data_IF_340725266180
#
_entry.id   IF_340725266180
#
_cell.length_a   1.000
_cell.length_b   1.000
_cell.length_c   1.000
_cell.angle_alpha   90.00
_cell.angle_beta   90.00
_cell.angle_gamma   90.00
#
_symmetry.space_group_name_H-M   'P 1'
#
loop_
_entity.id
_entity.type
_entity.pdbx_description
1 polymer ?
#
# COMPACT_ATOMS: atom_id res chain seq x y z
N UNK A 1 -20.93 3.04 -2.48
CA UNK A 1 -19.72 2.61 -3.14
C UNK A 1 -18.82 2.11 -2.41
N UNK A 2 -18.14 0.62 -2.83
CA UNK A 2 -17.16 -0.27 -2.20
C UNK A 2 -15.36 0.81 -2.57
N UNK A 3 -14.94 1.04 -2.06
CA UNK A 3 -13.36 2.04 -2.33
C UNK A 3 -12.17 0.63 -2.77
N UNK A 4 -12.24 0.46 -3.76
CA UNK A 4 -11.27 -0.55 -4.21
C UNK A 4 -10.07 0.26 -3.85
N UNK A 5 -9.18 -0.56 -3.03
CA UNK A 5 -7.38 -0.59 -2.76
C UNK A 5 -7.17 -1.96 -3.50
N UNK A 6 -6.05 -1.38 -4.04
CA UNK A 6 -4.79 -3.00 -4.61
C UNK A 6 -3.29 -2.55 -4.11
N UNK A 7 -3.24 -4.00 -3.90
CA UNK A 7 -2.10 -4.06 -3.12
C UNK A 7 -0.65 -4.67 -4.03
N UNK A 8 -0.02 -4.04 -4.42
CA UNK A 8 1.23 -4.96 -4.41
C UNK A 8 2.49 -4.89 -4.51
N UNK A 9 3.22 -6.34 -4.31
CA UNK A 9 4.58 -6.02 -3.09
C UNK A 9 5.93 -6.34 -4.11
N UNK A 10 6.68 -6.05 -3.15
CA UNK A 10 7.88 -5.52 -3.45
C UNK A 10 9.16 -5.70 -2.37
N UNK A 11 9.85 -6.03 -3.08
CA UNK A 11 11.24 -5.79 -1.61
C UNK A 11 11.45 -7.16 -1.27
N UNK A 12 11.22 -8.53 -1.27
CA UNK A 12 11.01 -9.89 -0.58
C UNK A 12 12.49 -10.13 -0.22
N UNK A 13 13.22 -9.75 -0.84
CA UNK A 13 14.78 -10.04 -1.12
C UNK A 13 15.43 -9.75 0.10
N UNK A 14 15.23 -8.96 0.94
CA UNK A 14 15.43 -7.88 1.85
C UNK A 14 15.02 -6.92 2.86
N UNK A 15 13.88 -7.61 2.93
CA UNK A 15 12.70 -7.11 4.12
C UNK A 15 13.09 -6.27 5.50
N UNK A 16 13.01 -4.85 5.42
CA UNK A 16 13.20 -4.31 6.07
C UNK A 16 11.94 -4.30 7.59
N UNK A 17 10.51 -4.16 6.85
CA UNK A 17 9.55 -4.72 7.34
C UNK A 17 8.96 -6.32 7.24
N UNK A 18 7.87 -6.49 8.19
CA UNK A 18 6.69 -7.35 7.58
C UNK A 18 5.81 -7.02 7.02
N UNK A 19 5.91 -7.24 6.01
CA UNK A 19 4.66 -6.49 4.20
C UNK A 19 3.27 -7.23 4.89
N UNK A 20 3.40 -8.69 5.14
CA UNK A 20 2.04 -9.08 5.08
C UNK A 20 1.47 -8.68 6.60
N UNK A 21 2.07 -8.81 7.71
CA UNK A 21 1.69 -8.17 8.96
C UNK A 21 0.95 -6.26 8.63
N UNK A 22 1.61 -5.67 8.00
CA UNK A 22 1.42 -4.78 7.81
C UNK A 22 0.19 -4.38 6.88
N UNK A 23 -0.23 -5.10 5.80
CA UNK A 23 -1.30 -5.14 5.22
C UNK A 23 -2.43 -5.87 5.97
N UNK A 24 -1.98 -6.68 6.77
CA UNK A 24 -3.23 -7.43 7.75
C UNK A 24 -3.71 -6.16 8.89
N UNK A 25 -2.89 -5.33 9.52
CA UNK A 25 -3.23 -4.49 10.07
C UNK A 25 -3.51 -3.19 9.84
N UNK A 26 -3.64 -3.34 8.21
CA UNK A 26 -4.63 -1.66 7.50
C UNK A 26 -5.51 -2.79 7.21
N UNK A 27 -6.14 -3.70 6.82
CA UNK A 27 -7.38 -4.27 6.55
C UNK A 27 -8.35 -4.78 7.65
N UNK A 28 -7.83 -4.85 8.78
CA UNK A 28 -8.28 -4.59 10.32
C UNK A 28 -8.64 -3.08 10.54
N UNK A 29 -7.96 -2.23 10.02
CA UNK A 29 -8.27 -0.76 10.82
C UNK A 29 -9.21 0.15 9.66
N UNK A 30 -9.74 -0.70 8.59
CA UNK A 30 -10.38 -0.06 7.56
C UNK A 30 -11.95 -0.62 7.73
N UNK A 31 -12.47 0.75 7.66
CA UNK A 31 -14.19 -0.22 7.29
C UNK A 31 -14.48 -0.93 6.67
N UNK A 32 -15.71 -1.34 6.52
CA UNK A 32 -16.20 -2.41 5.20
C UNK A 32 -16.50 -2.19 4.42
N UNK A 33 -15.97 -0.73 4.04
CA UNK A 33 -16.99 0.02 2.79
C UNK A 33 -15.46 0.27 1.97
N UNK A 34 -14.44 -0.44 2.48
CA UNK A 34 -12.78 -0.24 1.65
C UNK A 34 -12.76 -2.22 1.62
N UNK A 35 -11.69 -2.35 0.41
CA UNK A 35 -11.25 -3.75 0.20
C UNK A 35 -9.97 -3.55 -0.36
N UNK A 36 -9.38 -4.61 -0.15
CA UNK A 36 -8.22 -4.66 -0.05
C UNK A 36 -7.90 -6.02 -1.24
N UNK A 37 -7.43 -5.92 -2.62
CA UNK A 37 -7.20 -6.53 -3.70
C UNK A 37 -5.70 -6.94 -3.92
N UNK A 38 -5.39 -7.78 -4.42
CA UNK A 38 -4.12 -8.01 -4.90
C UNK A 38 -4.03 -8.66 -6.44
N UNK A 39 -5.37 -8.50 -7.16
CA UNK A 39 -5.96 -8.75 -8.13
C UNK A 39 -6.30 -7.65 -9.21
N UNK A 40 -5.45 -7.36 -10.44
CA UNK A 40 -5.36 -6.34 -11.21
C UNK A 40 -6.76 -6.54 -12.37
N UNK A 41 -7.58 -5.48 -11.72
CA UNK A 41 -8.76 -5.42 -12.67
C UNK A 41 -8.35 -4.93 -13.73
N UNK A 42 -9.51 -4.70 -14.84
CA UNK A 42 -9.41 -4.11 -15.78
C UNK A 42 -9.79 -2.34 -16.22
N UNK A 43 -10.08 -1.85 -14.87
CA UNK A 43 -10.09 -0.67 -14.79
C UNK A 43 -9.14 -0.58 -13.66
N UNK A 44 -8.76 1.05 -13.46
CA UNK A 44 -7.31 1.25 -11.77
C UNK A 44 -8.12 1.02 -11.17
N UNK A 45 -7.59 0.90 -9.86
CA UNK A 45 -8.26 0.81 -8.53
C UNK A 45 -8.22 2.35 -8.17
N UNK A 46 -9.14 2.98 -7.38
CA UNK A 46 -9.17 4.06 -6.67
C UNK A 46 -8.05 4.53 -5.73
N UNK A 47 -7.13 3.92 -5.42
CA UNK A 47 -6.27 3.76 -4.37
C UNK A 47 -5.54 2.57 -4.51
N UNK A 48 -3.90 2.53 -4.45
CA UNK A 48 -2.86 1.88 -4.72
C UNK A 48 -1.96 1.94 -3.97
N UNK A 49 -1.25 0.34 -3.01
CA UNK A 49 -0.84 0.72 -2.41
C UNK A 49 0.57 -0.29 -2.30
N UNK A 50 1.72 0.48 -2.92
CA UNK A 50 2.82 -0.97 -3.43
C UNK A 50 3.94 -0.95 -1.76
N UNK A 51 3.38 -1.75 -1.21
CA UNK A 51 4.20 -2.16 0.04
C UNK A 51 5.77 -3.00 -0.79
N UNK A 52 6.87 -2.15 -0.31
CA UNK A 52 7.98 -2.66 -0.65
C UNK A 52 8.76 -2.96 0.39
N UNK A 53 9.31 -4.08 1.31
CA UNK A 53 9.79 -4.31 2.49
C UNK A 53 11.18 -3.84 2.06
N UNK A 54 11.67 -3.22 0.99
CA UNK A 54 13.21 -2.74 1.43
C UNK A 54 13.07 -1.09 0.51
N UNK A 55 14.24 -0.32 0.58
CA UNK A 55 14.08 0.77 0.12
C UNK A 55 14.21 1.06 -1.75
N UNK A 56 14.48 -0.09 -2.79
CA UNK A 56 14.40 0.26 -3.40
C UNK A 56 13.45 0.14 -4.50
N UNK A 57 12.19 -0.20 -4.20
CA UNK A 57 11.16 -0.38 -4.92
C UNK A 57 11.28 -1.20 -6.53
N UNK A 58 11.94 -2.18 -6.80
CA UNK A 58 11.86 -2.37 -8.10
C UNK A 58 10.74 -2.61 -8.85
N UNK A 59 10.03 -3.25 -8.38
CA UNK A 59 8.59 -3.25 -9.61
C UNK A 59 8.01 -1.39 -9.73
N UNK A 60 8.39 -0.53 -8.95
CA UNK A 60 7.68 0.69 -9.21
C UNK A 60 8.25 0.88 -10.68
N UNK A 61 7.25 0.60 -11.58
CA UNK A 61 7.36 1.07 -13.09
C UNK A 61 5.72 1.43 -13.56
N UNK A 62 6.39 2.22 -14.75
CA UNK A 62 4.93 3.34 -15.10
C UNK A 62 3.83 2.03 -15.58
N UNK A 63 4.02 0.79 -15.86
CA UNK A 63 2.69 0.19 -15.66
C UNK A 63 2.18 -0.57 -14.09
N UNK A 64 2.77 -0.53 -13.44
CA UNK A 64 2.36 -0.25 -12.32
C UNK A 64 1.77 1.10 -11.71
N UNK A 65 2.31 2.32 -11.84
CA UNK A 65 1.51 3.34 -11.81
C UNK A 65 -0.13 3.84 -12.22
N UNK A 66 0.16 2.96 -13.32
CA UNK A 66 -1.38 2.97 -14.27
C UNK A 66 -2.10 2.24 -13.98
N UNK A 67 -2.34 1.39 -12.47
CA UNK A 67 -3.04 0.35 -11.86
C UNK A 67 -3.95 1.02 -11.28
N UNK A 68 -3.66 2.31 -10.57
CA UNK A 68 -4.68 2.50 -9.28
C UNK A 68 -4.31 4.22 -10.23
N UNK A 69 -5.42 5.43 -9.69
CA UNK A 69 -5.60 6.76 -9.61
C UNK A 69 -4.78 7.54 -8.98
N UNK A 70 -4.72 6.62 -7.28
CA UNK A 70 -3.60 7.40 -6.62
C UNK A 70 -2.32 6.45 -5.62
N UNK A 71 -1.77 6.93 -5.83
CA UNK A 71 -0.66 6.04 -4.47
C UNK A 71 -0.53 6.37 -3.14
N UNK A 72 0.29 5.33 -2.57
CA UNK A 72 0.90 5.12 -1.22
C UNK A 72 2.06 4.68 -1.62
N UNK A 73 2.93 4.62 -1.27
CA UNK A 73 4.14 4.02 -1.59
C UNK A 73 4.93 3.96 -0.03
N UNK A 74 4.88 2.78 0.10
CA UNK A 74 5.96 1.75 1.18
C UNK A 74 7.21 1.63 0.99
N UNK A 75 8.76 2.06 1.37
CA UNK A 75 9.52 1.81 1.09
C UNK A 75 10.55 1.18 2.71
N UNK A 76 10.83 0.00 2.91
CA UNK A 76 11.28 -0.14 4.21
C UNK A 76 10.14 0.25 5.52
N UNK A 77 10.73 1.11 6.05
CA UNK A 77 10.54 1.84 7.32
C UNK A 77 9.97 3.05 7.03
N UNK A 78 9.71 3.68 5.56
CA UNK A 78 9.07 4.80 5.08
C UNK A 78 7.54 4.85 4.52
N UNK A 79 7.18 5.53 4.81
CA UNK A 79 5.28 5.96 3.56
C UNK A 79 5.88 7.15 3.09
N UNK A 80 5.66 7.47 2.13
CA UNK A 80 5.49 8.22 0.83
C UNK A 80 6.80 9.62 1.35
N UNK A 81 8.28 8.99 1.68
CA UNK A 81 9.16 9.69 1.78
C UNK A 81 9.23 9.89 3.10
N UNK A 82 8.09 9.61 4.37
CA UNK A 82 8.56 9.81 5.77
C UNK A 82 8.90 8.72 6.36
N UNK A 83 9.27 8.74 7.58
CA UNK A 83 9.95 7.42 7.94
C UNK A 83 9.50 7.56 9.29
N UNK A 84 9.05 6.10 9.13
CA UNK A 84 7.93 5.99 10.18
C UNK A 84 7.77 4.28 10.51
N UNK A 85 8.50 4.12 12.21
CA UNK A 85 7.95 3.08 13.00
C UNK A 85 7.30 2.38 12.57
N UNK A 86 7.96 0.42 12.24
CA UNK A 86 6.89 -0.73 11.26
C UNK A 86 5.33 -0.42 12.47
N UNK A 87 5.30 -0.50 13.81
CA UNK A 87 4.04 -0.19 14.16
C UNK A 87 3.03 1.06 14.40
N UNK A 88 3.79 1.83 13.34
CA UNK A 88 2.78 2.95 13.41
C UNK A 88 2.00 3.23 12.05
N UNK A 89 3.07 2.42 10.80
CA UNK A 89 2.68 2.52 9.86
C UNK A 89 1.45 2.54 9.50
N UNK A 90 0.65 1.40 9.98
CA UNK A 90 -0.97 0.85 9.36
C UNK A 90 -1.56 2.64 9.73
N UNK A 91 -1.39 2.50 10.72
CA UNK A 91 -2.28 3.36 11.56
C UNK A 91 -1.71 5.18 10.37
N UNK A 92 -0.62 5.49 9.64
CA UNK A 92 -0.19 6.45 9.03
C UNK A 92 -1.07 5.94 7.38
N UNK A 93 -0.96 5.11 7.24
CA UNK A 93 -1.20 4.30 5.87
C UNK A 93 -3.15 4.91 5.96
N UNK A 94 -3.98 4.25 6.61
CA UNK A 94 -5.51 4.31 7.01
C UNK A 94 -5.43 5.61 6.95
N UNK A 95 -4.53 6.63 7.57
CA UNK A 95 -4.85 8.22 7.32
C UNK A 95 -5.12 8.54 6.14
N UNK A 96 -4.05 8.01 5.64
CA UNK A 96 -3.75 8.84 4.42
C UNK A 96 -4.92 8.02 2.87
N UNK A 97 -5.40 6.95 3.30
CA UNK A 97 -6.38 6.16 2.64
C UNK A 97 -8.00 7.28 2.63
N UNK A 98 -8.17 7.08 4.10
CA UNK A 98 -9.75 8.86 4.18
C UNK A 98 -8.97 10.09 3.66
N UNK A 99 -7.90 10.19 3.65
CA UNK A 99 -7.51 11.92 2.68
C UNK A 99 -7.71 11.48 1.53
N UNK A 100 -7.55 10.63 0.44
CA UNK A 100 -7.60 10.63 -0.60
C UNK A 100 -9.19 10.09 -1.10
N UNK A 101 -9.88 9.36 -0.17
CA UNK A 101 -11.49 9.16 -0.60
C UNK A 101 -12.26 10.33 -1.13
#
# INVERSE_FOLDING_TARGET
>A
MQVGIGIKYCGGCNPLIDRAKLVCEIEKALPPEYSLTTESSSNPWDIGILVCGCLTACVEKPEIRNMARQWIFVAGNSVDLENITEEKMAGVIVKKIFVLK
#
